data_IF_232043959776
#
_entry.id   IF_232043959776
#
_cell.length_a   1.000
_cell.length_b   1.000
_cell.length_c   1.000
_cell.angle_alpha   90.00
_cell.angle_beta   90.00
_cell.angle_gamma   90.00
#
_symmetry.space_group_name_H-M   'P 1'
#
loop_
_entity.id
_entity.type
_entity.pdbx_description
1 polymer ?
#
# COMPACT_ATOMS: atom_id res chain seq x y z
N UNK A 1 -0.42 10.40 -5.03
CA UNK A 1 -1.92 11.12 -4.31
C UNK A 1 -2.44 9.82 -3.94
N UNK A 2 -3.88 9.76 -3.97
CA UNK A 2 -4.97 8.51 -3.76
C UNK A 2 -4.62 8.32 -5.46
N UNK A 3 -4.96 9.18 -6.24
CA UNK A 3 -5.10 8.58 -7.17
C UNK A 3 -3.76 7.92 -8.09
N UNK A 4 -2.66 8.10 -7.55
CA UNK A 4 -1.64 7.23 -7.85
C UNK A 4 -1.93 5.96 -7.34
N UNK A 5 -2.29 5.72 -5.96
CA UNK A 5 -2.46 4.88 -5.23
C UNK A 5 -3.53 3.21 -6.52
N UNK A 6 -4.77 4.04 -6.78
CA UNK A 6 -5.39 3.33 -7.51
C UNK A 6 -4.90 3.21 -9.42
N UNK A 7 -3.96 3.61 -9.79
CA UNK A 7 -3.79 3.73 -10.81
C UNK A 7 -2.41 2.25 -10.36
N UNK A 8 -1.59 2.52 -9.02
CA UNK A 8 -0.60 1.28 -8.88
C UNK A 8 -1.87 -0.05 -8.73
N UNK A 9 -2.90 -0.08 -7.94
CA UNK A 9 -3.89 -0.94 -7.83
C UNK A 9 -3.86 -1.91 -9.01
N UNK A 10 -4.44 -0.89 -9.93
CA UNK A 10 -4.74 -1.46 -11.18
C UNK A 10 -4.20 -2.20 -12.33
N UNK A 11 -3.18 -1.56 -12.20
CA UNK A 11 -1.72 -1.72 -12.79
C UNK A 11 -0.90 -2.80 -12.27
N UNK A 12 -1.25 -3.61 -11.11
CA UNK A 12 -1.02 -4.58 -10.24
C UNK A 12 0.06 -4.08 -9.94
N UNK A 13 0.84 -3.09 -9.29
CA UNK A 13 2.13 -3.00 -8.72
C UNK A 13 1.98 -2.68 -7.01
N UNK A 14 1.09 -3.76 -6.71
CA UNK A 14 1.10 -4.24 -5.30
C UNK A 14 2.45 -5.24 -5.16
N UNK A 15 3.10 -4.55 -3.92
CA UNK A 15 4.04 -5.51 -3.54
C UNK A 15 4.04 -6.75 -2.50
N UNK A 16 2.73 -6.20 -1.46
CA UNK A 16 2.53 -6.95 -0.39
C UNK A 16 1.19 -6.26 0.42
N UNK A 17 0.65 -7.10 0.66
CA UNK A 17 -0.63 -6.53 1.44
C UNK A 17 -0.59 -7.60 2.78
N UNK A 18 0.03 -6.43 4.17
CA UNK A 18 0.44 -6.83 5.41
C UNK A 18 -0.56 -6.41 6.20
N UNK A 19 -0.74 -6.99 7.14
CA UNK A 19 -1.95 -6.95 9.18
C UNK A 19 -0.94 -5.55 9.52
N UNK A 20 -2.16 -4.74 9.89
CA UNK A 20 -1.82 -3.05 10.58
C UNK A 20 -1.59 -3.86 12.03
N UNK A 21 -0.22 -3.30 12.32
CA UNK A 21 -0.11 -3.76 14.15
C UNK A 21 -1.08 -2.98 15.01
N UNK A 22 -0.92 -1.86 14.74
CA UNK A 22 -1.86 -0.98 15.62
C UNK A 22 -3.46 -1.10 15.59
N UNK A 23 -4.28 -1.71 14.35
CA UNK A 23 -5.60 -1.35 14.16
C UNK A 23 -5.78 -2.88 13.73
N UNK A 24 -6.60 -4.08 14.39
CA UNK A 24 -6.67 -5.41 13.75
C UNK A 24 -7.80 -5.15 12.68
N UNK A 25 -8.46 -4.63 12.73
CA UNK A 25 -9.73 -4.31 11.48
C UNK A 25 -8.93 -4.06 10.00
N UNK A 26 -7.87 -3.10 10.21
CA UNK A 26 -7.54 -2.67 9.19
C UNK A 26 -6.02 -3.45 8.12
N UNK A 27 -5.89 -3.58 7.25
CA UNK A 27 -4.91 -3.85 6.66
C UNK A 27 -3.95 -2.71 5.71
N UNK A 28 -2.71 -3.23 5.25
CA UNK A 28 -1.98 -1.74 4.67
C UNK A 28 -1.32 -2.70 3.47
N UNK A 29 -1.88 -2.02 2.37
CA UNK A 29 -1.41 -2.32 0.78
C UNK A 29 0.27 -1.46 0.98
N UNK A 30 1.11 -2.54 0.44
CA UNK A 30 2.76 -2.34 0.04
C UNK A 30 2.47 -1.66 -1.20
N UNK A 31 2.44 -0.66 -1.81
CA UNK A 31 2.59 -0.11 -3.78
C UNK A 31 3.94 0.08 -3.90
N UNK A 32 4.35 -0.33 -5.25
CA UNK A 32 5.54 0.36 -5.81
C UNK A 32 4.53 1.80 -6.69
N UNK A 33 5.23 3.08 -6.35
CA UNK A 33 4.32 4.04 -6.74
C UNK A 33 5.92 4.61 -7.30
N UNK A 34 6.35 4.71 -8.37
CA UNK A 34 7.59 5.56 -9.46
C UNK A 34 8.96 5.01 -8.68
N UNK A 35 8.89 3.71 -8.16
CA UNK A 35 10.48 3.30 -8.15
C UNK A 35 10.36 3.48 -6.32
N UNK A 36 9.17 3.77 -5.31
CA UNK A 36 9.38 3.58 -4.12
C UNK A 36 7.97 3.39 -3.29
N UNK A 37 8.34 3.08 -1.92
CA UNK A 37 6.99 1.57 -1.78
C UNK A 37 6.17 2.80 -0.67
N UNK A 38 5.10 2.79 -1.17
CA UNK A 38 3.88 3.64 -0.42
C UNK A 38 3.22 2.98 0.46
N UNK A 39 2.54 3.17 1.57
CA UNK A 39 1.74 2.01 2.72
C UNK A 39 0.39 2.46 2.21
N UNK A 40 -0.49 1.74 2.49
CA UNK A 40 -1.94 2.34 2.04
C UNK A 40 -3.22 1.60 3.03
N UNK A 41 -2.74 2.51 4.20
CA UNK A 41 -3.78 1.14 5.24
C UNK A 41 -5.20 1.14 4.60
N UNK A 42 -5.97 0.18 4.66
CA UNK A 42 -7.55 0.68 3.95
C UNK A 42 -8.39 -0.58 5.05
N UNK A 43 -9.41 -0.50 4.98
CA UNK A 43 -10.89 -1.36 5.41
C UNK A 43 -11.68 -1.92 3.93
N UNK A 44 -11.49 -3.30 4.48
CA UNK A 44 -12.37 -3.95 3.44
C UNK A 44 -14.41 -4.33 4.04
N UNK A 45 -14.52 -3.35 3.11
CA UNK A 45 -15.77 -3.80 3.73
C UNK A 45 -16.90 -4.11 2.40
N UNK A 46 -18.66 -4.59 2.83
CA UNK A 46 -19.39 -4.97 1.78
C UNK A 46 -19.57 -4.19 0.19
N UNK A 47 -19.02 -3.01 0.84
CA UNK A 47 -19.62 -2.08 -0.51
C UNK A 47 -18.01 -2.35 -0.83
N UNK A 48 -16.45 -2.26 -0.96
CA UNK A 48 -15.53 -1.83 -1.28
C UNK A 48 -14.49 -2.28 -0.53
N UNK A 49 -13.49 -1.32 -0.39
CA UNK A 49 -12.10 -0.92 -0.28
C UNK A 49 -12.12 0.50 0.24
N UNK A 50 -11.69 0.98 1.40
CA UNK A 50 -11.75 2.54 1.95
C UNK A 50 -10.53 2.48 2.17
N UNK A 51 -9.54 3.34 1.46
CA UNK A 51 -8.33 3.66 1.54
C UNK A 51 -8.16 4.71 2.84
N UNK A 52 -7.47 4.66 3.82
CA UNK A 52 -7.32 5.60 5.14
C UNK A 52 -6.26 7.00 3.98
N UNK A 53 -5.29 6.61 4.45
CA UNK A 53 -4.13 7.27 3.83
C UNK A 53 -2.98 6.76 3.22
N UNK A 54 -1.91 7.76 2.58
CA UNK A 54 -0.87 7.34 1.56
C UNK A 54 0.21 7.68 2.40
N UNK A 55 1.27 7.08 2.69
CA UNK A 55 2.65 7.69 3.01
C UNK A 55 3.52 6.94 2.55
N UNK A 56 4.99 7.35 2.27
CA UNK A 56 6.13 6.62 1.58
C UNK A 56 6.71 5.82 2.95
N UNK A 57 7.65 4.54 2.83
CA UNK A 57 7.76 3.90 3.97
C UNK A 57 9.42 3.95 3.18
N UNK A 58 10.71 4.21 3.30
CA UNK A 58 12.12 3.70 3.11
C UNK A 58 12.33 2.39 4.07
N UNK A 59 11.67 1.89 4.73
CA UNK A 59 11.95 0.79 5.19
C UNK A 59 11.07 -0.54 4.46
N UNK A 60 9.81 -0.08 3.87
CA UNK A 60 9.44 -1.01 3.10
C UNK A 60 10.37 -1.09 1.26
N UNK A 61 10.41 0.36 1.40
CA UNK A 61 11.33 0.34 -0.10
C UNK A 61 12.91 -0.54 0.10
N UNK A 62 13.13 -0.54 1.27
CA UNK A 62 14.32 -1.34 1.13
C UNK A 62 14.34 -2.79 1.05
N UNK A 63 12.77 -3.20 1.98
CA UNK A 63 12.80 -4.54 1.78
C UNK A 63 12.13 -5.31 0.35
N UNK A 64 11.01 -4.80 -0.50
CA UNK A 64 10.40 -4.98 -1.77
C UNK A 64 11.54 -4.17 -2.69
N UNK A 65 11.85 -2.92 -2.57
CA UNK A 65 12.90 -2.91 -4.10
C UNK A 65 14.01 -2.70 -3.75
N UNK A 66 14.97 -3.36 -3.25
CA UNK A 66 16.57 -3.20 -3.25
C UNK A 66 17.02 -2.94 -4.54
N UNK A 67 18.01 -1.90 -4.33
CA UNK A 67 18.97 -1.54 -5.63
C UNK A 67 19.31 -3.17 -6.35
N UNK A 68 19.50 -3.66 -7.18
CA UNK A 68 20.81 -4.39 -7.77
C UNK A 68 21.99 -3.56 -7.86
#
# INVERSE_FOLDING_TARGET
SFEDCVIAIEDGRILDDIPNPNYPHQRMLVLNINGYAYIVPYVKDETGYFLKTVFPSKKHTAIYLPAE
#
